data_IF_033924185930
#
_entry.id   IF_033924185930
#
_cell.length_a   1.000
_cell.length_b   1.000
_cell.length_c   1.000
_cell.angle_alpha   90.00
_cell.angle_beta   90.00
_cell.angle_gamma   90.00
#
_symmetry.space_group_name_H-M   'P 1'
#
loop_
_entity.id
_entity.type
_entity.pdbx_description
1 polymer ?
#
# COMPACT_ATOMS: atom_id res chain seq x y z
N UNK A 1 -14.77 -7.90 -19.14
CA UNK A 1 -14.50 -8.41 -20.62
C UNK A 1 -15.44 -8.17 -21.93
N UNK A 2 -15.63 -7.09 -22.91
CA UNK A 2 -16.57 -6.42 -23.40
C UNK A 2 -16.86 -7.82 -24.62
N UNK A 3 -18.01 -7.97 -24.98
CA UNK A 3 -18.84 -8.86 -25.31
C UNK A 3 -17.97 -9.36 -27.09
N UNK A 4 -16.73 -8.75 -27.46
CA UNK A 4 -15.80 -9.25 -28.41
C UNK A 4 -14.83 -9.73 -28.73
N UNK A 5 -14.59 -9.91 -26.49
CA UNK A 5 -13.06 -10.20 -26.94
C UNK A 5 -11.80 -9.77 -26.84
N UNK A 6 -11.93 -8.45 -27.22
CA UNK A 6 -10.67 -7.59 -27.52
C UNK A 6 -10.74 -6.49 -26.23
N UNK A 7 -9.36 -6.76 -25.71
CA UNK A 7 -8.92 -6.16 -24.24
C UNK A 7 -7.61 -5.12 -24.96
N UNK A 8 -8.22 -4.02 -24.78
CA UNK A 8 -7.68 -2.82 -24.77
C UNK A 8 -5.80 -3.29 -24.20
N UNK A 9 -4.97 -2.83 -25.50
CA UNK A 9 -3.20 -3.49 -24.97
C UNK A 9 -2.99 -2.38 -23.47
N UNK A 10 -3.54 -0.92 -23.98
CA UNK A 10 -2.91 -0.06 -22.61
C UNK A 10 -4.37 0.32 -21.37
N UNK A 11 -5.01 -1.13 -21.28
CA UNK A 11 -6.14 -1.40 -20.58
C UNK A 11 -5.08 -2.68 -19.11
N UNK A 12 -3.93 -3.11 -20.23
CA UNK A 12 -3.64 -4.19 -19.17
C UNK A 12 -2.00 -3.41 -18.97
N UNK A 13 -1.47 -3.76 -17.58
CA UNK A 13 -0.04 -3.31 -17.21
C UNK A 13 0.92 -4.67 -18.00
N UNK A 14 0.80 -5.19 -18.95
CA UNK A 14 1.40 -6.09 -19.89
C UNK A 14 2.44 -5.37 -20.33
N UNK A 15 3.00 -4.19 -20.39
CA UNK A 15 4.48 -3.95 -20.35
C UNK A 15 4.69 -3.76 -22.15
N UNK A 16 3.72 -4.18 -22.63
CA UNK A 16 3.32 -4.11 -24.29
C UNK A 16 4.01 -2.63 -24.63
N UNK A 17 4.93 -3.32 -25.91
CA UNK A 17 5.47 -2.08 -26.97
C UNK A 17 5.33 -2.40 -27.99
N UNK A 18 5.26 -1.38 -29.17
CA UNK A 18 5.02 -1.54 -30.99
C UNK A 18 6.40 -2.06 -31.59
N UNK A 19 6.58 -3.65 -31.94
CA UNK A 19 7.67 -4.05 -32.42
C UNK A 19 8.75 -4.93 -31.28
N UNK A 20 8.64 -5.06 -30.46
CA UNK A 20 9.54 -5.51 -29.57
C UNK A 20 9.19 -6.43 -28.27
N UNK A 21 10.03 -7.02 -27.42
CA UNK A 21 10.00 -7.43 -26.15
C UNK A 21 9.22 -6.94 -25.24
N UNK A 22 8.07 -6.90 -24.77
CA UNK A 22 7.35 -6.11 -23.51
C UNK A 22 8.43 -5.69 -22.32
N UNK A 23 8.53 -4.70 -22.35
CA UNK A 23 9.27 -4.58 -21.07
C UNK A 23 8.68 -4.07 -19.58
N UNK A 24 9.61 -4.95 -18.78
CA UNK A 24 9.54 -5.30 -17.29
C UNK A 24 8.74 -3.53 -16.88
N UNK A 25 7.48 -4.06 -16.29
CA UNK A 25 6.66 -2.91 -15.38
C UNK A 25 7.37 -2.87 -14.34
N UNK A 26 7.76 -1.63 -13.54
CA UNK A 26 7.87 -1.23 -12.12
C UNK A 26 7.04 -0.43 -11.96
N UNK A 27 7.00 -1.19 -10.33
CA UNK A 27 6.22 -0.21 -9.60
C UNK A 27 6.73 -0.08 -8.15
N UNK A 28 6.78 1.45 -8.10
CA UNK A 28 7.69 2.18 -7.05
C UNK A 28 6.71 2.61 -6.18
N UNK A 29 6.49 1.69 -4.73
CA UNK A 29 5.36 1.89 -3.87
C UNK A 29 5.56 2.19 -2.65
N UNK A 30 4.68 2.65 -1.78
CA UNK A 30 4.96 3.11 -0.28
C UNK A 30 4.03 2.14 0.25
N UNK A 31 4.77 1.24 1.77
CA UNK A 31 3.85 1.16 2.51
C UNK A 31 4.02 2.36 4.12
N UNK A 32 3.00 2.63 4.90
CA UNK A 32 3.02 3.37 6.17
C UNK A 32 4.16 2.71 6.73
N UNK A 33 5.10 3.10 7.37
CA UNK A 33 6.36 2.38 8.32
C UNK A 33 7.20 1.50 7.84
N UNK A 34 7.39 1.63 6.54
CA UNK A 34 8.28 0.93 5.43
C UNK A 34 8.92 1.69 4.86
N UNK A 35 10.50 1.11 4.74
CA UNK A 35 11.19 1.97 3.41
C UNK A 35 10.51 1.65 2.18
N UNK A 36 10.66 2.94 1.37
CA UNK A 36 9.91 2.58 -0.33
C UNK A 36 10.28 1.81 -1.16
N UNK A 37 9.62 0.56 -1.23
CA UNK A 37 9.87 -0.46 -2.11
C UNK A 37 9.77 0.07 -3.67
N UNK A 38 10.45 -0.91 -4.61
CA UNK A 38 10.30 -0.81 -6.27
C UNK A 38 9.96 -2.19 -6.48
N UNK A 39 8.87 -2.71 -6.98
CA UNK A 39 8.06 -4.09 -7.48
C UNK A 39 8.13 -4.25 -8.57
N UNK A 40 8.78 -5.22 -8.86
CA UNK A 40 7.83 -5.53 -10.74
C UNK A 40 6.49 -5.76 -11.04
N UNK A 41 6.14 -5.79 -12.06
CA UNK A 41 4.76 -6.52 -12.69
C UNK A 41 4.62 -7.62 -11.65
N UNK A 42 3.27 -7.97 -10.71
CA UNK A 42 3.24 -9.57 -10.25
C UNK A 42 2.76 -10.20 -11.23
N UNK A 43 3.30 -11.63 -11.27
CA UNK A 43 2.73 -13.19 -12.65
C UNK A 43 1.25 -12.65 -12.93
N UNK A 44 0.02 -12.67 -11.98
CA UNK A 44 -0.83 -12.25 -12.32
C UNK A 44 -1.59 -10.93 -10.73
N UNK A 45 -2.54 -10.55 -11.32
CA UNK A 45 -3.06 -9.48 -10.08
C UNK A 45 -4.36 -9.33 -10.59
N UNK A 46 -5.43 -9.52 -9.74
CA UNK A 46 -6.78 -9.04 -9.70
C UNK A 46 -6.99 -8.56 -8.69
N UNK A 47 -8.00 -7.31 -8.95
CA UNK A 47 -8.25 -6.11 -8.32
C UNK A 47 -9.30 -5.56 -8.37
N UNK A 48 -10.57 -5.66 -7.29
CA UNK A 48 -11.84 -5.49 -7.57
C UNK A 48 -12.19 -4.09 -6.51
N UNK A 49 -13.41 -3.74 -5.99
CA UNK A 49 -13.35 -2.76 -5.43
C UNK A 49 -13.54 -3.25 -3.82
N UNK A 50 -13.25 -4.34 -3.63
CA UNK A 50 -13.00 -4.75 -1.80
C UNK A 50 -12.08 -5.56 -1.71
N UNK A 51 -11.61 -6.47 -3.09
CA UNK A 51 -10.32 -7.39 -2.98
C UNK A 51 -9.74 -7.38 -3.61
N UNK A 52 -8.45 -7.61 -3.22
CA UNK A 52 -7.34 -7.69 -3.97
C UNK A 52 -6.44 -9.15 -4.14
N UNK A 53 -6.32 -9.87 -5.04
CA UNK A 53 -5.45 -10.89 -5.24
C UNK A 53 -4.36 -11.08 -6.10
N UNK A 54 -3.12 -11.30 -5.48
CA UNK A 54 -1.21 -11.42 -6.33
C UNK A 54 -1.27 -12.23 -6.40
N UNK A 55 -0.27 -12.83 -7.30
CA UNK A 55 0.52 -13.30 -7.13
C UNK A 55 2.19 -13.50 -7.37
N UNK A 56 2.57 -13.61 -6.21
CA UNK A 56 4.09 -12.63 -6.20
C UNK A 56 5.34 -13.99 -5.64
N UNK A 57 5.74 -14.14 -6.06
CA UNK A 57 6.95 -15.22 -6.02
C UNK A 57 6.04 -16.43 -6.07
N UNK A 58 5.39 -16.99 -6.80
CA UNK A 58 4.81 -18.40 -6.60
C UNK A 58 3.35 -18.56 -5.25
N UNK A 59 3.95 -17.16 -4.77
CA UNK A 59 2.60 -17.08 -3.90
C UNK A 59 1.77 -16.68 -3.98
N UNK A 60 0.39 -16.81 -3.76
CA UNK A 60 -1.38 -16.30 -4.20
C UNK A 60 -1.61 -15.91 -2.84
N UNK A 61 -1.10 -14.09 -2.66
CA UNK A 61 -2.08 -13.51 -1.65
C UNK A 61 -3.77 -13.20 -1.89
N UNK A 62 -4.30 -12.73 -0.77
CA UNK A 62 -5.40 -12.26 -0.81
C UNK A 62 -5.70 -11.37 -0.06
N UNK A 63 -6.32 -10.13 -0.03
CA UNK A 63 -5.92 -8.70 0.73
C UNK A 63 -7.75 -8.53 0.52
N UNK A 64 -8.07 -8.08 1.65
CA UNK A 64 -9.13 -7.25 1.89
C UNK A 64 -9.03 -6.06 1.13
N UNK A 65 -9.53 -5.10 0.91
CA UNK A 65 -9.37 -3.49 0.08
C UNK A 65 -10.17 -2.48 0.16
N UNK A 66 -9.94 -0.92 0.79
CA UNK A 66 -11.09 -0.07 0.78
C UNK A 66 -10.12 0.77 0.30
N UNK A 67 -10.53 1.37 -0.99
CA UNK A 67 -9.20 2.45 -1.68
C UNK A 67 -8.05 1.63 -1.68
N UNK A 68 -6.98 2.18 -0.67
CA UNK A 68 -5.73 2.49 -1.19
C UNK A 68 -4.98 1.64 -0.07
N UNK A 69 -6.70 1.14 0.48
CA UNK A 69 -5.81 0.54 2.13
C UNK A 69 -6.04 -1.64 1.61
N UNK A 70 -5.31 -1.97 2.26
CA UNK A 70 -4.97 -3.42 2.08
C UNK A 70 -5.23 -3.90 3.50
N UNK A 71 -6.06 -5.32 3.88
CA UNK A 71 -6.07 -5.63 5.02
C UNK A 71 -6.19 -7.23 4.88
N UNK A 72 -5.21 -7.86 6.10
CA UNK A 72 -5.27 -9.69 6.08
C UNK A 72 -5.02 -9.77 7.48
N UNK A 73 -5.97 -11.13 7.85
CA UNK A 73 -5.00 -11.57 9.22
C UNK A 73 -5.08 -10.32 10.17
N UNK A 74 -5.93 -9.32 10.19
CA UNK A 74 -5.87 -8.32 11.29
C UNK A 74 -4.76 -7.46 11.34
N UNK A 75 -4.23 -7.78 10.31
CA UNK A 75 -3.27 -6.10 9.84
C UNK A 75 -3.64 -5.56 8.80
N UNK A 76 -3.31 -4.37 8.57
CA UNK A 76 -3.65 -3.34 7.54
C UNK A 76 -2.64 -2.34 6.96
N UNK A 77 -2.23 -1.78 6.04
CA UNK A 77 -1.70 -1.12 5.59
C UNK A 77 -1.76 -0.55 4.30
N UNK A 78 -1.44 1.13 4.58
CA UNK A 78 -2.01 1.81 3.53
C UNK A 78 -0.49 1.80 1.72
N UNK A 79 -0.72 1.26 1.27
CA UNK A 79 0.16 1.24 -0.03
C UNK A 79 -0.55 2.20 -1.02
N UNK A 80 0.62 2.92 -1.30
CA UNK A 80 0.50 4.16 -2.29
C UNK A 80 1.81 4.37 -3.18
N UNK A 81 1.16 4.79 -4.17
CA UNK A 81 2.09 5.11 -4.89
C UNK A 81 3.39 5.59 -5.01
N UNK A 82 4.77 5.55 -4.97
CA UNK A 82 5.83 6.36 -4.63
C UNK A 82 6.49 7.19 -6.21
N UNK A 83 6.34 8.67 -5.84
CA UNK A 83 7.07 8.71 -7.16
C UNK A 83 9.06 9.18 -6.58
N UNK A 84 9.90 8.58 -7.11
CA UNK A 84 11.18 8.06 -6.76
C UNK A 84 11.71 9.48 -6.88
N UNK A 85 11.11 10.46 -7.79
CA UNK A 85 11.99 11.55 -8.78
C UNK A 85 11.10 12.60 -7.60
N UNK A 86 9.96 12.62 -7.75
CA UNK A 86 9.17 13.84 -6.76
C UNK A 86 10.08 13.52 -5.52
N UNK A 87 10.01 12.70 -4.98
CA UNK A 87 10.73 12.58 -3.90
C UNK A 87 12.22 13.06 -3.31
N UNK A 88 13.21 12.68 -4.85
CA UNK A 88 14.18 12.79 -4.73
C UNK A 88 14.42 14.78 -4.90
N UNK A 89 13.46 15.20 -5.01
CA UNK A 89 13.23 16.52 -5.45
C UNK A 89 12.64 17.37 -4.59
N UNK A 90 11.75 16.41 -3.49
CA UNK A 90 11.05 17.48 -2.34
C UNK A 90 12.12 17.22 -1.01
N UNK A 91 12.69 15.90 -1.45
CA UNK A 91 13.97 15.74 0.27
C UNK A 91 14.66 16.60 0.60
N UNK A 92 14.63 18.27 -0.29
CA UNK A 92 15.49 18.86 0.26
C UNK A 92 14.60 19.73 0.96
N UNK A 93 13.48 19.49 1.97
CA UNK A 93 13.15 20.44 3.17
C UNK A 93 12.21 20.24 3.72
N UNK A 94 11.30 18.62 3.61
CA UNK A 94 10.15 18.27 4.70
C UNK A 94 10.50 16.63 5.32
N UNK A 95 10.92 16.73 6.57
CA UNK A 95 10.89 16.13 7.25
C UNK A 95 10.23 15.93 7.89
N UNK A 96 8.57 15.36 7.71
CA UNK A 96 7.55 15.31 8.50
C UNK A 96 6.71 13.88 7.22
N UNK A 97 6.58 12.87 8.02
CA UNK A 97 6.20 11.79 7.56
C UNK A 97 4.28 12.03 7.72
N UNK A 98 3.79 12.69 6.28
CA UNK A 98 2.48 12.74 5.97
C UNK A 98 1.53 11.38 6.67
N UNK A 99 2.02 10.29 7.01
CA UNK A 99 1.86 9.09 8.07
C UNK A 99 2.55 9.36 9.33
N UNK A 100 1.32 8.53 10.18
CA UNK A 100 1.53 8.66 11.73
C UNK A 100 1.29 7.04 11.84
N UNK A 101 2.55 6.30 11.25
CA UNK A 101 1.93 4.53 11.76
C UNK A 101 2.43 4.28 12.99
N UNK A 102 1.35 3.30 13.88
CA UNK A 102 1.50 2.51 14.51
C UNK A 102 2.89 2.30 14.80
N UNK A 103 3.29 1.86 15.72
CA UNK A 103 4.58 1.50 15.97
C UNK A 103 4.72 -0.01 16.29
N UNK A 104 3.50 -0.62 16.64
CA UNK A 104 3.48 -1.93 16.67
C UNK A 104 1.90 -2.45 16.29
N UNK A 105 1.77 -3.74 15.82
CA UNK A 105 0.15 -4.42 15.76
C UNK A 105 -0.73 -4.42 17.05
N UNK A 106 -1.33 -3.81 17.34
CA UNK A 106 -2.50 -3.91 18.64
C UNK A 106 -4.01 -3.02 18.01
N UNK A 107 -4.33 -3.47 19.35
CA UNK A 107 -5.69 -3.23 19.35
C UNK A 107 -6.16 -1.83 20.03
N UNK A 108 -6.83 -0.85 19.18
CA UNK A 108 -6.85 0.61 19.41
C UNK A 108 -8.46 0.71 20.63
N UNK A 109 -7.80 1.12 21.64
CA UNK A 109 -8.79 1.34 23.05
C UNK A 109 -9.62 2.44 23.20
N UNK A 110 -8.66 3.31 23.00
CA UNK A 110 -8.92 4.64 23.02
C UNK A 110 -8.57 5.77 22.27
N UNK A 111 -9.32 6.47 21.71
CA UNK A 111 -9.20 7.20 20.84
C UNK A 111 -9.46 8.77 21.47
N UNK A 112 -7.94 10.38 21.23
CA UNK A 112 -8.56 11.15 21.86
C UNK A 112 -8.80 12.70 21.32
N UNK A 113 -8.49 12.81 20.05
CA UNK A 113 -8.96 13.57 18.91
C UNK A 113 -10.27 13.45 17.88
N UNK A 114 -11.20 14.26 17.30
CA UNK A 114 -11.91 13.67 16.27
C UNK A 114 -10.90 14.69 15.25
N UNK A 115 -11.77 14.51 14.00
CA UNK A 115 -10.76 14.55 12.75
C UNK A 115 -10.96 15.92 12.62
N UNK A 116 -9.96 16.47 12.36
CA UNK A 116 -10.00 18.20 12.16
C UNK A 116 -9.43 18.89 13.22
N UNK A 117 -9.34 18.19 14.17
CA UNK A 117 -8.68 18.76 15.70
C UNK A 117 -7.30 19.64 15.16
N UNK A 118 -6.87 20.65 15.45
CA UNK A 118 -5.50 20.99 15.53
C UNK A 118 -4.62 20.41 16.75
N UNK A 119 -3.56 19.96 16.45
CA UNK A 119 -2.85 19.16 17.25
C UNK A 119 -1.28 19.83 17.64
N UNK A 120 -1.09 19.22 19.14
CA UNK A 120 0.14 19.91 19.21
C UNK A 120 1.42 18.88 18.97
N UNK A 121 2.22 19.55 19.18
CA UNK A 121 3.74 18.03 19.03
C UNK A 121 3.96 17.51 20.31
N UNK A 122 3.79 16.04 20.78
CA UNK A 122 3.68 15.30 21.43
C UNK A 122 2.79 14.94 22.07
N UNK A 123 1.21 15.61 21.99
CA UNK A 123 -0.22 15.01 21.70
C UNK A 123 -0.58 14.15 21.57
N UNK A 124 -1.02 13.48 23.01
CA UNK A 124 -1.53 11.82 22.54
C UNK A 124 -2.83 11.92 21.60
N UNK A 125 -2.71 11.23 20.83
CA UNK A 125 -3.87 10.80 19.22
C UNK A 125 -4.97 9.85 20.23
N UNK A 126 -3.75 8.66 20.53
CA UNK A 126 -4.73 7.30 20.55
C UNK A 126 -4.16 6.32 21.65
N UNK A 127 -4.87 5.54 22.06
CA UNK A 127 -3.97 4.68 22.88
C UNK A 127 -4.24 3.21 22.09
N UNK A 128 -3.01 2.06 21.98
CA UNK A 128 -2.98 0.81 21.45
C UNK A 128 -2.74 -0.31 22.71
N UNK A 129 -3.60 -1.01 22.57
CA UNK A 129 -2.98 -2.38 23.73
C UNK A 129 -2.20 -3.57 22.46
N UNK A 130 -1.32 -3.76 22.61
CA UNK A 130 -0.33 -4.62 21.91
C UNK A 130 -0.86 -6.09 22.35
N UNK A 131 -1.43 -7.30 21.92
CA UNK A 131 -1.39 -8.58 22.06
C UNK A 131 0.23 -8.97 22.80
N UNK A 132 0.00 -9.49 23.46
CA UNK A 132 1.48 -10.24 24.02
C UNK A 132 1.31 -11.63 23.82
N UNK A 133 2.32 -12.21 22.99
CA UNK A 133 3.10 -13.19 22.54
C UNK A 133 3.71 -14.09 23.85
N UNK A 134 2.63 -14.60 24.01
CA UNK A 134 2.73 -16.18 25.61
C UNK A 134 3.81 -17.36 24.50
N UNK A 135 5.06 -16.96 24.93
CA UNK A 135 5.66 -18.36 23.70
C UNK A 135 5.59 -19.43 25.35
N UNK A 136 5.12 -20.56 24.88
CA UNK A 136 5.07 -21.46 25.87
C UNK A 136 6.54 -22.22 25.23
#
# INVERSE_FOLDING_TARGET
>A
PDAGGWTDPFSVPSGWRTGGTPAPLVFPLRVSGADPVTYGAPASATVTADRVTVELDGTVGHFHRSGDWLGRDGDTWHVQDHDPVEASLSGAGRGGADTLAAPMPGTVTVVKVAVGDEVEAGQSLLVVEAMKMEHV
#
